data_IF_018794843187
#
_entry.id   IF_018794843187
#
_cell.length_a   1.000
_cell.length_b   1.000
_cell.length_c   1.000
_cell.angle_alpha   90.00
_cell.angle_beta   90.00
_cell.angle_gamma   90.00
#
_symmetry.space_group_name_H-M   'P 1'
#
loop_
_entity.id
_entity.type
_entity.pdbx_description
1 polymer ?
#
# COMPACT_ATOMS: atom_id res chain seq x y z
N UNK A 1 -55.46 -27.16 16.84
CA UNK A 1 -55.51 -26.96 15.79
C UNK A 1 -54.10 -27.10 14.75
N UNK A 2 -53.39 -28.51 15.27
CA UNK A 2 -53.58 -29.10 13.45
C UNK A 2 -52.62 -28.89 12.76
N UNK A 3 -51.66 -29.34 11.42
CA UNK A 3 -51.02 -30.40 11.59
C UNK A 3 -49.49 -30.04 10.93
N UNK A 4 -48.93 -31.37 11.65
CA UNK A 4 -47.81 -31.58 10.61
C UNK A 4 -47.95 -32.04 9.01
N UNK A 5 -46.70 -32.20 8.21
CA UNK A 5 -46.91 -33.15 7.25
C UNK A 5 -45.97 -32.46 5.87
N UNK A 6 -45.42 -33.81 5.42
CA UNK A 6 -43.91 -34.09 4.69
C UNK A 6 -44.22 -34.31 3.60
N UNK A 7 -42.64 -34.48 3.14
CA UNK A 7 -42.04 -35.22 2.06
C UNK A 7 -41.49 -34.70 1.07
N UNK A 8 -40.60 -35.18 0.10
CA UNK A 8 -40.20 -36.35 -0.03
C UNK A 8 -39.40 -36.14 -1.19
N UNK A 9 -37.90 -37.39 -1.24
CA UNK A 9 -37.12 -37.56 -2.36
C UNK A 9 -36.38 -36.83 -2.96
N UNK A 10 -35.20 -37.56 -4.26
CA UNK A 10 -34.74 -38.83 -4.60
C UNK A 10 -33.43 -38.59 -5.42
N UNK A 11 -32.37 -38.65 -4.34
CA UNK A 11 -31.47 -39.78 -5.39
C UNK A 11 -31.45 -39.35 -7.05
N UNK A 12 -29.90 -39.86 -7.21
CA UNK A 12 -29.52 -40.03 -8.67
C UNK A 12 -27.75 -39.63 -9.11
N UNK A 13 -27.30 -40.69 -8.85
CA UNK A 13 -26.15 -41.08 -9.13
C UNK A 13 -25.88 -40.49 -10.64
N UNK A 14 -24.36 -40.13 -11.14
CA UNK A 14 -23.51 -40.93 -12.26
C UNK A 14 -22.04 -40.73 -11.61
N UNK A 15 -21.60 -41.92 -11.44
CA UNK A 15 -20.20 -42.47 -12.10
C UNK A 15 -19.71 -42.38 -13.66
N UNK A 16 -18.70 -41.43 -13.60
CA UNK A 16 -18.17 -42.04 -14.98
C UNK A 16 -16.21 -41.29 -14.94
N UNK A 17 -15.80 -42.49 -15.69
CA UNK A 17 -14.26 -43.02 -15.45
C UNK A 17 -13.81 -42.39 -16.65
N UNK A 18 -12.28 -42.02 -16.55
CA UNK A 18 -11.09 -42.50 -17.43
C UNK A 18 -11.33 -41.17 -18.75
N UNK A 19 -10.52 -40.71 -19.40
CA UNK A 19 -8.98 -41.16 -19.41
C UNK A 19 -7.68 -40.17 -19.58
N UNK A 20 -6.67 -40.74 -18.54
CA UNK A 20 -5.22 -40.31 -19.30
C UNK A 20 -4.78 -40.69 -20.49
N UNK A 21 -4.32 -39.85 -21.42
CA UNK A 21 -3.24 -40.53 -22.26
C UNK A 21 -1.52 -39.78 -22.10
N UNK A 22 -0.53 -40.30 -21.29
CA UNK A 22 0.70 -40.89 -21.61
C UNK A 22 0.99 -40.17 -22.71
N UNK A 23 2.80 -39.17 -22.43
CA UNK A 23 3.82 -39.27 -23.73
C UNK A 23 4.02 -38.90 -25.21
N UNK A 24 4.91 -38.21 -25.17
CA UNK A 24 5.91 -38.00 -26.32
C UNK A 24 6.73 -37.40 -25.77
N UNK A 25 8.02 -37.94 -25.32
CA UNK A 25 9.46 -37.80 -25.81
C UNK A 25 10.02 -37.96 -27.29
N UNK A 26 10.79 -36.97 -27.82
CA UNK A 26 11.73 -36.98 -28.82
C UNK A 26 12.72 -36.43 -28.41
N UNK A 27 13.89 -37.39 -28.47
CA UNK A 27 14.88 -36.73 -28.34
C UNK A 27 15.58 -36.03 -29.64
N UNK A 28 16.13 -34.94 -30.01
CA UNK A 28 17.12 -34.96 -31.21
C UNK A 28 18.21 -34.57 -30.98
N UNK A 29 19.44 -34.81 -31.83
CA UNK A 29 20.79 -34.73 -31.49
C UNK A 29 21.76 -33.88 -31.35
N UNK A 30 22.77 -33.98 -30.52
CA UNK A 30 24.24 -33.18 -30.64
C UNK A 30 25.02 -33.37 -32.61
N UNK A 31 25.49 -32.35 -32.55
CA UNK A 31 26.31 -31.81 -33.47
C UNK A 31 27.86 -30.54 -32.99
N UNK A 32 28.52 -30.59 -34.08
CA UNK A 32 29.62 -30.52 -33.19
C UNK A 32 30.15 -29.25 -33.03
N UNK A 33 31.27 -29.45 -31.85
CA UNK A 33 32.08 -28.87 -31.09
C UNK A 33 33.11 -28.22 -32.52
N UNK A 34 32.94 -27.04 -33.42
CA UNK A 34 33.91 -26.15 -34.15
C UNK A 34 34.82 -25.33 -33.38
N UNK A 35 36.26 -25.51 -32.69
CA UNK A 35 37.30 -24.42 -32.77
C UNK A 35 37.20 -23.43 -33.42
N UNK A 36 36.90 -22.39 -33.08
CA UNK A 36 36.48 -20.74 -33.78
C UNK A 36 37.40 -19.83 -32.49
N UNK A 37 38.67 -19.35 -33.24
CA UNK A 37 39.33 -18.31 -32.81
C UNK A 37 38.86 -17.41 -31.91
N UNK A 38 39.95 -16.96 -30.91
CA UNK A 38 39.72 -15.49 -30.56
C UNK A 38 39.39 -14.31 -30.94
N UNK A 39 38.28 -13.87 -30.81
CA UNK A 39 38.01 -12.17 -31.28
C UNK A 39 38.18 -11.78 -29.71
N UNK A 40 38.34 -10.69 -29.23
CA UNK A 40 38.50 -9.97 -28.10
C UNK A 40 37.40 -9.09 -28.48
N UNK A 41 36.41 -9.53 -27.63
CA UNK A 41 34.87 -8.90 -27.21
C UNK A 41 35.63 -8.20 -26.14
N UNK A 42 35.91 -6.53 -26.33
CA UNK A 42 35.51 -5.63 -25.76
C UNK A 42 34.98 -5.55 -24.85
N UNK A 43 34.72 -6.03 -23.62
CA UNK A 43 33.65 -5.95 -22.71
C UNK A 43 33.11 -4.37 -22.62
N UNK A 44 31.83 -4.29 -22.69
CA UNK A 44 31.04 -3.13 -22.88
C UNK A 44 30.99 -3.11 -21.39
N UNK A 45 31.06 -1.92 -20.37
CA UNK A 45 31.00 -1.69 -19.14
C UNK A 45 29.75 -2.04 -18.84
N UNK A 46 29.40 -2.95 -17.92
CA UNK A 46 28.12 -3.01 -17.14
C UNK A 46 27.15 -2.42 -17.03
N UNK A 47 26.31 -2.55 -17.73
CA UNK A 47 24.23 -2.21 -17.35
C UNK A 47 24.36 -2.16 -16.06
N UNK A 48 24.21 -0.84 -15.85
CA UNK A 48 24.27 -0.29 -14.51
C UNK A 48 22.50 -1.02 -14.55
N UNK A 49 22.34 -2.12 -13.89
CA UNK A 49 20.85 -2.15 -13.01
C UNK A 49 20.35 -1.08 -12.67
N UNK A 50 19.29 -0.46 -13.30
CA UNK A 50 18.60 0.90 -12.51
C UNK A 50 18.71 0.45 -10.91
N UNK A 51 19.46 1.17 -10.16
CA UNK A 51 19.59 1.54 -8.94
C UNK A 51 17.88 1.94 -8.50
N UNK A 52 17.08 0.54 -7.41
CA UNK A 52 15.88 0.81 -6.60
C UNK A 52 16.02 2.05 -6.46
N UNK A 53 14.76 3.05 -7.40
CA UNK A 53 14.69 4.33 -7.22
C UNK A 53 13.55 4.13 -5.67
N UNK A 54 14.44 4.79 -4.66
CA UNK A 54 13.61 4.95 -3.01
C UNK A 54 12.23 5.68 -3.51
N UNK A 55 11.44 4.96 -3.21
CA UNK A 55 10.44 6.37 -3.02
C UNK A 55 10.87 7.72 -2.41
N UNK A 56 10.35 8.97 -3.11
CA UNK A 56 11.26 9.83 -2.27
C UNK A 56 10.03 10.02 -0.86
N UNK A 57 8.70 9.60 -0.92
CA UNK A 57 8.22 9.51 0.74
C UNK A 57 8.94 8.99 1.35
N UNK A 58 9.64 8.00 1.39
CA UNK A 58 10.40 7.16 2.38
C UNK A 58 11.57 8.20 3.09
N UNK A 59 12.09 8.89 2.74
CA UNK A 59 12.64 9.71 3.46
C UNK A 59 12.25 10.63 4.47
N UNK A 60 10.74 10.87 4.79
CA UNK A 60 10.21 11.23 5.33
C UNK A 60 8.90 10.76 6.33
N UNK A 61 9.14 9.32 6.35
CA UNK A 61 8.47 8.23 7.01
C UNK A 61 9.74 7.70 7.70
N UNK A 62 9.66 7.90 9.18
CA UNK A 62 10.24 6.85 10.16
C UNK A 62 9.86 5.92 10.71
N UNK A 63 10.49 4.91 11.48
CA UNK A 63 9.43 3.87 12.17
C UNK A 63 8.34 4.34 12.81
N UNK A 64 9.31 5.09 13.65
CA UNK A 64 8.42 5.44 14.95
C UNK A 64 6.93 6.03 14.42
N UNK A 65 6.89 6.66 13.06
CA UNK A 65 5.51 7.42 12.41
C UNK A 65 4.82 6.35 11.73
N UNK A 66 5.19 4.86 12.19
CA UNK A 66 4.44 3.72 11.37
C UNK A 66 3.42 3.38 12.26
N UNK A 67 2.13 3.44 12.52
CA UNK A 67 1.10 3.21 13.39
C UNK A 67 0.69 1.96 13.42
N UNK A 68 0.55 0.75 13.55
CA UNK A 68 -0.25 -0.76 13.24
C UNK A 68 -1.01 -0.77 14.23
N UNK A 69 -2.10 -1.38 13.83
CA UNK A 69 -3.46 -1.73 14.33
C UNK A 69 -3.47 -0.66 15.57
N UNK A 70 -3.78 0.36 15.25
CA UNK A 70 -4.35 1.82 15.52
C UNK A 70 -6.17 1.56 16.18
N UNK A 71 -6.03 1.70 17.39
CA UNK A 71 -7.69 1.61 17.94
C UNK A 71 -8.39 3.25 17.41
N UNK A 72 -8.89 2.79 16.45
CA UNK A 72 -9.46 4.31 15.93
C UNK A 72 -10.54 3.75 14.82
N UNK A 73 -12.05 4.73 15.73
CA UNK A 73 -13.11 3.98 14.91
C UNK A 73 -13.86 4.74 13.89
N UNK A 74 -13.86 6.01 13.73
CA UNK A 74 -13.93 7.08 12.42
C UNK A 74 -12.89 8.69 12.23
N UNK A 75 -13.12 8.94 11.05
CA UNK A 75 -12.01 10.30 10.78
C UNK A 75 -11.71 10.96 11.73
N UNK A 76 -12.67 11.30 12.45
CA UNK A 76 -12.17 12.30 13.77
C UNK A 76 -11.43 11.44 14.84
N UNK A 77 -11.19 10.25 15.57
CA UNK A 77 -10.81 9.86 16.30
C UNK A 77 -9.02 9.67 15.69
N UNK A 78 -8.72 9.59 14.07
CA UNK A 78 -8.23 9.35 13.61
C UNK A 78 -7.19 10.08 13.73
N UNK A 79 -7.83 11.32 13.09
CA UNK A 79 -6.68 12.73 13.21
C UNK A 79 -6.74 13.35 14.37
N UNK A 80 -7.42 12.87 15.44
CA UNK A 80 -7.11 12.90 17.28
C UNK A 80 -5.56 12.21 17.63
N UNK A 81 -5.67 11.19 17.05
CA UNK A 81 -4.54 10.53 16.73
C UNK A 81 -3.13 11.05 16.26
N UNK A 82 -2.96 11.05 15.38
CA UNK A 82 -2.07 11.90 14.05
C UNK A 82 -2.08 12.84 15.09
N UNK A 83 -2.24 13.76 15.82
CA UNK A 83 -2.28 14.96 16.08
C UNK A 83 -1.42 14.93 17.60
N UNK A 84 -2.10 13.98 18.39
CA UNK A 84 -1.52 13.20 19.77
C UNK A 84 0.23 13.01 19.48
N UNK A 85 -0.03 11.92 18.37
CA UNK A 85 1.29 11.62 18.10
C UNK A 85 2.99 12.44 17.83
N UNK A 86 2.10 13.13 16.95
CA UNK A 86 2.88 14.47 16.35
C UNK A 86 3.52 15.47 17.45
N UNK A 87 2.43 15.61 18.44
CA UNK A 87 2.75 16.40 19.82
C UNK A 87 3.73 15.76 20.39
N UNK A 88 3.26 14.41 21.07
CA UNK A 88 4.56 13.63 21.54
C UNK A 88 5.73 13.51 21.38
N UNK A 89 5.77 12.84 19.60
CA UNK A 89 7.24 12.67 19.17
C UNK A 89 7.90 13.87 18.61
N UNK A 90 7.06 14.89 18.12
CA UNK A 90 7.93 15.94 17.34
C UNK A 90 7.43 17.73 18.17
N UNK A 91 7.17 17.22 19.52
CA UNK A 91 6.47 18.36 19.86
C UNK A 91 5.70 19.71 19.10
N UNK A 92 4.70 19.61 18.34
CA UNK A 92 3.94 19.93 17.45
C UNK A 92 2.58 20.11 18.09
N UNK A 93 2.54 21.43 17.02
CA UNK A 93 0.80 21.47 18.12
C UNK A 93 -0.29 20.45 17.76
N UNK A 94 -0.77 19.58 18.68
CA UNK A 94 -1.49 18.39 18.23
C UNK A 94 -2.99 18.91 17.75
N UNK A 95 -3.54 19.75 18.26
CA UNK A 95 -4.55 20.32 17.91
C UNK A 95 -4.69 20.95 16.75
N UNK A 96 -3.55 21.78 16.32
CA UNK A 96 -3.76 22.31 15.15
C UNK A 96 -3.41 22.00 13.62
N UNK A 97 -2.77 20.58 14.03
CA UNK A 97 -2.85 18.65 13.62
C UNK A 97 -4.21 18.08 13.02
N UNK A 98 -4.58 18.20 13.78
CA UNK A 98 -6.17 17.40 14.03
C UNK A 98 -7.03 18.13 13.15
N UNK A 99 -7.30 20.20 13.45
CA UNK A 99 -8.01 20.72 13.00
C UNK A 99 -7.76 21.40 11.13
N UNK A 100 -6.61 20.90 11.20
CA UNK A 100 -5.93 21.13 9.76
C UNK A 100 -6.53 20.03 8.98
N UNK A 101 -6.64 19.05 9.27
CA UNK A 101 -6.70 17.56 8.78
C UNK A 101 -7.73 17.61 8.49
N UNK A 102 -8.92 17.74 9.09
CA UNK A 102 -10.38 17.57 9.56
C UNK A 102 -11.06 18.74 8.89
N UNK A 103 -10.22 19.75 8.21
CA UNK A 103 -11.03 21.27 7.31
C UNK A 103 -10.59 20.66 6.18
N UNK A 104 -9.10 19.83 5.65
CA UNK A 104 -9.23 19.64 4.40
C UNK A 104 -10.20 18.24 4.15
N UNK A 105 -10.51 17.32 5.03
CA UNK A 105 -11.15 16.54 4.90
C UNK A 105 -12.57 17.12 4.05
N UNK A 106 -13.29 17.74 5.63
CA UNK A 106 -14.59 18.08 4.99
C UNK A 106 -14.97 18.48 3.53
N UNK A 107 -13.91 19.42 2.83
CA UNK A 107 -14.07 19.73 1.73
C UNK A 107 -14.14 18.59 0.76
N UNK A 108 -13.77 17.74 1.22
CA UNK A 108 -13.61 16.54 -0.24
C UNK A 108 -12.79 15.06 0.44
N UNK A 109 -13.33 14.06 0.50
CA UNK A 109 -12.57 12.66 1.51
C UNK A 109 -11.66 12.85 0.60
N UNK A 110 -10.85 12.42 1.32
CA UNK A 110 -8.99 11.96 0.51
C UNK A 110 -8.93 10.74 1.02
N UNK A 111 -9.94 9.68 0.68
CA UNK A 111 -9.77 8.44 0.04
C UNK A 111 -9.42 8.23 -1.74
N UNK A 112 -8.86 7.36 -1.68
CA UNK A 112 -8.72 7.01 -3.17
C UNK A 112 -8.81 6.00 -3.37
N UNK A 113 -9.57 5.29 -3.03
CA UNK A 113 -10.04 4.04 -3.50
C UNK A 113 -9.45 2.17 -2.72
N UNK A 114 -9.74 1.59 -3.41
CA UNK A 114 -8.63 0.28 -3.31
C UNK A 114 -8.39 0.28 -1.59
N UNK A 115 -9.33 0.77 -0.52
CA UNK A 115 -8.65 0.57 0.80
C UNK A 115 -7.99 1.37 1.32
N UNK A 116 -7.77 2.72 0.43
CA UNK A 116 -6.90 3.34 0.73
C UNK A 116 -7.15 5.13 0.93
N UNK A 117 -6.53 5.75 1.58
CA UNK A 117 -6.63 7.40 2.22
C UNK A 117 -5.59 8.00 2.09
N UNK A 118 -5.66 9.22 1.63
CA UNK A 118 -4.27 10.10 2.10
C UNK A 118 -4.56 11.31 2.47
N UNK A 119 -4.85 11.67 3.14
CA UNK A 119 -5.24 12.53 4.48
C UNK A 119 -4.07 13.70 4.55
N UNK A 120 -4.15 14.77 4.24
CA UNK A 120 -3.12 16.05 3.99
C UNK A 120 -3.33 16.91 4.03
N UNK A 121 -2.61 17.80 5.01
CA UNK A 121 -2.88 19.08 5.39
C UNK A 121 -1.57 20.23 5.24
N UNK A 122 -2.09 21.85 5.05
CA UNK A 122 -0.82 22.49 5.23
C UNK A 122 -0.93 23.21 6.17
N UNK A 123 0.27 23.66 7.37
CA UNK A 123 0.32 24.41 8.54
C UNK A 123 1.51 25.14 8.13
N UNK A 124 1.26 26.21 9.07
CA UNK A 124 2.01 27.28 9.00
C UNK A 124 3.29 27.31 9.95
N UNK A 125 3.22 26.42 10.83
CA UNK A 125 4.24 26.27 11.98
C UNK A 125 4.41 24.58 11.72
N UNK A 126 5.04 24.38 10.46
CA UNK A 126 5.94 22.97 9.88
C UNK A 126 6.83 23.83 9.66
N UNK A 127 8.41 23.57 10.09
CA UNK A 127 9.18 23.59 9.51
C UNK A 127 10.07 22.38 8.26
N UNK A 128 9.19 21.79 8.33
CA UNK A 128 9.21 20.74 7.04
C UNK A 128 8.20 19.60 6.79
N UNK A 129 8.57 18.84 6.42
CA UNK A 129 7.13 17.90 5.82
C UNK A 129 7.50 16.66 7.06
N UNK A 130 6.16 16.02 7.04
CA UNK A 130 5.89 15.19 7.96
C UNK A 130 5.03 14.16 7.44
N UNK A 131 5.54 12.30 7.66
CA UNK A 131 5.09 11.61 6.66
C UNK A 131 4.93 10.86 8.17
N UNK A 132 3.18 9.65 8.29
CA UNK A 132 2.95 9.31 8.82
C UNK A 132 2.17 7.99 8.61
N UNK A 133 2.40 7.00 8.63
CA UNK A 133 1.49 5.20 8.10
C UNK A 133 0.79 5.12 9.12
N UNK A 134 -0.94 5.10 8.94
CA UNK A 134 -1.69 4.23 9.97
C UNK A 134 -2.33 3.02 9.41
N UNK A 135 -2.33 2.07 10.10
CA UNK A 135 -3.21 1.06 10.01
C UNK A 135 -4.47 0.80 10.90
N UNK A 136 -5.58 1.08 10.69
CA UNK A 136 -6.45 0.90 12.22
C UNK A 136 -6.92 -1.01 12.17
N UNK A 137 -7.16 -1.02 13.84
CA UNK A 137 -7.39 -2.66 14.02
C UNK A 137 -8.26 -3.03 12.98
N UNK A 138 -9.38 -2.57 12.65
CA UNK A 138 -10.54 -2.66 11.53
C UNK A 138 -10.41 -1.66 10.35
N UNK A 139 -11.11 -1.74 9.17
CA UNK A 139 -11.19 -1.02 8.30
C UNK A 139 -12.41 -0.04 8.48
N UNK A 140 -12.35 1.16 8.00
CA UNK A 140 -13.01 2.10 8.52
C UNK A 140 -13.62 2.89 7.48
N UNK A 141 -14.89 3.36 7.85
CA UNK A 141 -15.74 4.10 6.66
C UNK A 141 -15.00 5.36 6.59
N UNK A 142 -14.80 5.75 5.33
CA UNK A 142 -14.00 7.20 4.63
C UNK A 142 -14.48 7.95 3.49
N UNK A 143 -15.62 7.04 3.07
CA UNK A 143 -16.83 7.76 1.78
C UNK A 143 -15.61 8.08 0.90
N UNK A 144 -15.34 6.69 0.47
CA UNK A 144 -14.34 6.54 -0.32
C UNK A 144 -14.84 6.46 -1.71
N UNK A 145 -14.32 6.89 -3.08
CA UNK A 145 -15.17 6.74 -4.33
C UNK A 145 -15.19 5.80 -4.58
N UNK A 146 -14.92 4.34 -4.04
CA UNK A 146 -15.56 2.95 -4.64
C UNK A 146 -15.94 2.57 -3.63
N UNK A 147 -16.41 2.87 -2.32
CA UNK A 147 -17.25 2.91 -1.19
C UNK A 147 -16.26 1.76 -0.73
N UNK A 148 -15.37 1.54 -0.71
CA UNK A 148 -14.43 0.56 0.34
C UNK A 148 -14.19 1.30 1.46
N UNK A 149 -14.34 0.62 2.42
CA UNK A 149 -13.90 1.27 3.72
C UNK A 149 -12.38 1.18 3.46
N UNK A 150 -10.90 1.60 4.64
CA UNK A 150 -10.24 2.02 4.63
C UNK A 150 -9.02 1.62 5.49
N UNK A 151 -8.12 0.68 4.86
CA UNK A 151 -6.87 0.07 5.47
C UNK A 151 -5.84 0.72 5.82
N UNK A 152 -5.34 1.17 5.09
CA UNK A 152 -4.24 1.67 4.43
C UNK A 152 -4.13 3.44 4.76
N UNK A 153 -3.39 4.28 5.69
CA UNK A 153 -3.77 5.51 5.69
C UNK A 153 -2.60 6.38 5.23
N UNK A 154 -1.90 7.00 4.33
CA UNK A 154 -1.04 7.54 4.89
C UNK A 154 -1.16 8.75 4.89
N UNK A 155 -1.08 9.72 5.98
CA UNK A 155 -0.67 11.42 6.39
C UNK A 155 0.41 11.78 5.56
N UNK A 156 0.36 12.93 5.54
CA UNK A 156 1.35 13.81 4.53
C UNK A 156 0.76 15.36 5.25
N UNK A 157 1.78 15.83 5.82
CA UNK A 157 1.48 17.38 6.56
C UNK A 157 2.81 18.29 5.78
N UNK A 158 2.48 19.15 5.15
CA UNK A 158 3.44 20.14 4.95
C UNK A 158 3.47 21.69 5.05
N UNK A 159 4.16 22.69 4.97
CA UNK A 159 4.78 24.05 5.38
C UNK A 159 3.22 24.85 4.36
N UNK A 160 3.32 25.40 4.96
CA UNK A 160 2.48 26.54 4.87
C UNK A 160 3.13 27.79 4.00
N UNK A 161 2.88 28.32 2.79
CA UNK A 161 2.94 28.34 1.30
C UNK A 161 3.39 26.79 1.26
N UNK A 162 2.25 25.77 0.27
CA UNK A 162 3.04 24.52 -0.50
C UNK A 162 3.41 24.84 -1.35
N UNK A 163 4.55 24.12 -1.91
CA UNK A 163 5.51 24.49 -3.02
C UNK A 163 5.09 23.63 -4.14
N UNK A 164 6.05 23.26 -5.38
CA UNK A 164 5.80 22.27 -6.52
C UNK A 164 6.32 21.16 -5.36
N UNK A 165 7.18 20.86 -5.20
CA UNK A 165 7.51 19.74 -4.38
C UNK A 165 6.61 18.98 -3.28
N UNK A 166 5.89 19.94 -2.92
CA UNK A 166 4.90 19.11 -1.97
C UNK A 166 3.42 18.20 -2.75
N UNK A 167 3.24 19.26 -3.65
CA UNK A 167 2.47 18.63 -4.95
C UNK A 167 2.98 17.40 -5.65
N UNK A 168 4.29 16.89 -5.94
CA UNK A 168 4.84 16.44 -6.64
C UNK A 168 4.79 14.83 -5.61
N UNK A 169 5.06 15.24 -4.34
CA UNK A 169 5.51 14.38 -3.60
C UNK A 169 4.13 13.77 -3.18
N UNK A 170 3.32 14.30 -3.38
CA UNK A 170 1.56 13.92 -2.53
C UNK A 170 0.94 12.99 -3.98
N UNK A 171 1.50 13.78 -5.31
CA UNK A 171 0.98 12.58 -6.61
C UNK A 171 2.11 11.35 -6.74
N UNK A 172 3.39 11.29 -6.15
CA UNK A 172 4.27 9.88 -6.30
C UNK A 172 3.48 8.82 -5.39
N UNK A 173 3.28 9.44 -3.99
CA UNK A 173 2.73 8.81 -2.97
C UNK A 173 1.06 8.06 -3.50
N UNK A 174 0.43 9.18 -4.42
CA UNK A 174 -1.02 8.58 -5.08
C UNK A 174 -0.45 7.08 -5.68
N UNK A 175 0.71 7.66 -7.08
CA UNK A 175 0.54 6.37 -7.47
C UNK A 175 1.33 5.12 -6.85
N UNK A 176 2.27 5.51 -6.05
CA UNK A 176 2.69 4.42 -5.52
C UNK A 176 1.50 3.47 -4.66
N UNK A 177 0.35 4.15 -4.18
CA UNK A 177 -0.40 3.63 -3.50
C UNK A 177 -1.17 2.73 -4.53
N UNK A 178 -1.72 3.56 -5.76
CA UNK A 178 -2.44 2.55 -6.83
C UNK A 178 -1.90 1.54 -7.76
N UNK A 179 -0.50 1.12 -7.50
CA UNK A 179 0.45 -0.06 -7.45
C UNK A 179 -0.60 -0.72 -6.74
N UNK A 180 -0.92 -2.71 -7.25
CA UNK A 180 -1.45 -3.32 -6.23
C UNK A 180 -0.50 -4.07 -5.63
N UNK A 181 0.49 -4.24 -6.63
CA UNK A 181 1.97 -5.47 -5.75
C UNK A 181 2.37 -4.65 -4.25
N UNK A 182 2.47 -3.23 -5.05
CA UNK A 182 3.21 -2.54 -3.64
C UNK A 182 1.86 -3.01 -2.21
N UNK A 183 0.23 -2.48 -2.56
CA UNK A 183 -0.47 -2.60 -1.75
C UNK A 183 -0.99 -3.65 -1.24
N UNK A 184 -0.44 -5.23 -1.60
CA UNK A 184 -0.29 -6.40 -1.55
C UNK A 184 0.96 -7.04 -0.44
N UNK A 185 1.63 -6.39 -0.98
CA UNK A 185 3.16 -6.48 0.12
C UNK A 185 2.67 -5.65 1.43
N UNK A 186 2.20 -4.42 1.45
CA UNK A 186 2.40 -3.94 2.57
C UNK A 186 1.41 -4.65 3.26
N UNK A 187 0.15 -4.94 2.93
CA UNK A 187 -0.80 -5.59 3.70
C UNK A 187 0.36 -7.06 4.15
N UNK A 188 1.03 -7.86 4.35
CA UNK A 188 1.61 -8.41 4.67
C UNK A 188 2.56 -8.17 6.00
N UNK A 189 3.23 -6.72 5.98
CA UNK A 189 3.98 -6.23 7.08
C UNK A 189 3.17 -6.36 8.03
N UNK A 190 3.65 -6.64 9.22
CA UNK A 190 2.95 -6.65 10.41
C UNK A 190 3.82 -6.20 11.83
N UNK A 191 4.96 -5.56 10.84
CA UNK A 191 5.95 -4.81 11.95
C UNK A 191 6.16 -3.68 11.51
N UNK A 192 6.22 -2.28 12.03
CA UNK A 192 6.67 -1.01 11.67
C UNK A 192 7.93 -1.20 10.62
N UNK A 193 9.06 -1.72 10.92
CA UNK A 193 10.12 -1.84 10.36
C UNK A 193 10.02 -2.63 8.86
N UNK A 194 8.98 -3.32 8.98
CA UNK A 194 8.51 -4.40 7.68
C UNK A 194 7.83 -2.77 6.71
N UNK A 195 7.01 -2.19 6.88
CA UNK A 195 6.47 -1.18 6.33
C UNK A 195 7.22 0.01 6.16
N UNK A 196 8.38 0.22 6.80
CA UNK A 196 9.36 1.15 6.34
C UNK A 196 10.74 0.64 5.18
N UNK A 197 10.71 -0.45 5.24
CA UNK A 197 11.66 -1.46 4.50
C UNK A 197 10.91 -1.26 3.24
N UNK A 198 9.56 -1.52 3.40
CA UNK A 198 8.64 -1.74 1.93
C UNK A 198 8.83 -0.42 1.08
N UNK A 199 8.62 0.60 1.94
CA UNK A 199 8.82 2.31 1.54
C UNK A 199 9.70 2.52 0.82
N UNK A 200 11.29 1.60 1.64
CA UNK A 200 12.29 2.17 0.95
C UNK A 200 13.22 1.42 -0.38
N UNK A 201 12.22 0.40 -0.49
CA UNK A 201 12.97 -0.54 -1.68
C UNK A 201 12.09 -0.59 -2.94
N UNK A 202 10.94 -0.06 -2.43
CA UNK A 202 10.25 -0.03 -3.86
C UNK A 202 10.16 1.15 -4.74
#
# INVERSE_FOLDING_TARGET
MAARGPGHGLEGSNFRARRRPKEFVKNAAAAPVGRGKCASITLTPSLKLPEHTMSKLARYLQVEDILLAVNVSNKQRLFEQVGRHLQETRQLPGDGVTTSLWRRELAASTAIGDGVALPHARLAELDGIHALYLRPQSPMAFAAPDHQPVSDILVLLVPAPADQQHLDLLADTARLFSNPRFRQALLRCKEAVQVKQLFDHW
#
